data_IF_600928204075
#
_entry.id   IF_600928204075
#
_cell.length_a   1.000
_cell.length_b   1.000
_cell.length_c   1.000
_cell.angle_alpha   90.00
_cell.angle_beta   90.00
_cell.angle_gamma   90.00
#
_symmetry.space_group_name_H-M   'P 1'
#
loop_
_entity.id
_entity.type
_entity.pdbx_description
1 polymer ?
#
# COMPACT_ATOMS: atom_id res chain seq x y z
N UNK A 1 -0.27 8.05 7.20
CA UNK A 1 1.18 7.60 8.14
C UNK A 1 1.59 6.77 7.75
N UNK A 2 2.92 7.59 6.66
CA UNK A 2 3.89 6.31 5.85
C UNK A 2 4.82 5.58 7.18
N UNK A 3 4.92 4.56 6.61
CA UNK A 3 6.07 3.58 6.71
C UNK A 3 6.61 3.08 5.69
N UNK A 4 8.22 3.22 6.20
CA UNK A 4 9.04 2.40 4.35
C UNK A 4 9.92 1.34 4.47
N UNK A 5 10.03 0.68 4.22
CA UNK A 5 10.72 -1.02 4.10
C UNK A 5 11.50 -1.34 3.48
N UNK A 6 12.39 -1.98 3.23
CA UNK A 6 13.18 -2.60 2.22
C UNK A 6 13.62 -4.03 2.52
N UNK A 7 13.82 -5.04 1.89
CA UNK A 7 14.39 -6.14 2.25
C UNK A 7 14.67 -6.43 0.58
N UNK A 8 16.09 -6.28 0.47
CA UNK A 8 16.84 -7.30 -0.90
C UNK A 8 16.56 -8.84 -0.52
N UNK A 9 17.39 -9.40 -2.18
CA UNK A 9 17.02 -10.79 -2.24
C UNK A 9 18.80 -11.70 -1.27
N UNK A 10 19.51 -10.82 -0.66
CA UNK A 10 20.40 -11.10 -0.06
C UNK A 10 20.18 -10.55 1.70
N UNK A 11 19.21 -10.08 1.95
CA UNK A 11 18.56 -9.61 2.89
C UNK A 11 17.84 -10.66 4.26
N UNK A 12 18.65 -10.94 5.36
CA UNK A 12 17.45 -12.16 6.10
C UNK A 12 16.07 -11.72 6.60
N UNK A 13 16.20 -10.51 6.82
CA UNK A 13 14.78 -9.95 7.46
C UNK A 13 14.61 -8.47 6.39
N UNK A 14 13.64 -8.28 6.27
CA UNK A 14 12.76 -6.77 6.31
C UNK A 14 13.28 -5.80 7.56
N UNK A 15 13.53 -4.69 6.88
CA UNK A 15 13.77 -3.23 7.48
C UNK A 15 13.08 -2.17 7.65
N UNK A 16 12.58 -1.43 8.46
CA UNK A 16 12.00 -0.42 8.21
C UNK A 16 13.56 0.88 8.10
N UNK A 17 12.70 1.86 7.23
CA UNK A 17 14.10 2.69 7.09
C UNK A 17 13.36 3.65 6.99
N UNK A 18 14.34 4.92 6.96
CA UNK A 18 13.72 6.55 7.57
C UNK A 18 13.53 7.40 6.43
N UNK A 19 14.44 6.92 5.46
CA UNK A 19 14.46 7.61 3.86
C UNK A 19 13.96 6.94 2.91
N UNK A 20 13.33 7.38 1.49
CA UNK A 20 12.88 6.84 0.64
C UNK A 20 14.58 6.57 0.07
N UNK A 21 14.79 5.28 -0.66
CA UNK A 21 15.76 4.44 -1.17
C UNK A 21 15.32 3.59 -2.35
N UNK A 22 16.20 3.24 -3.07
CA UNK A 22 15.86 2.50 -4.37
C UNK A 22 15.51 0.88 -3.94
N UNK A 23 14.15 0.46 -4.60
CA UNK A 23 13.80 -0.92 -4.02
C UNK A 23 12.91 -0.66 -2.62
N UNK A 24 12.80 0.46 -2.14
CA UNK A 24 11.87 0.52 -1.19
C UNK A 24 10.49 0.30 -1.47
N UNK A 25 9.53 -0.24 -0.23
CA UNK A 25 8.41 -0.53 -0.34
C UNK A 25 7.65 0.48 0.70
N UNK A 26 7.17 1.77 0.52
CA UNK A 26 6.19 2.79 1.22
C UNK A 26 4.49 2.21 0.92
N UNK A 27 4.30 2.07 2.41
CA UNK A 27 3.44 1.79 3.03
C UNK A 27 2.71 3.30 3.58
N UNK A 28 1.46 3.34 2.77
CA UNK A 28 0.37 4.64 3.02
C UNK A 28 -0.37 4.01 4.05
N UNK A 29 -1.05 4.47 5.25
CA UNK A 29 -2.56 4.25 5.67
C UNK A 29 -3.12 5.65 6.28
N UNK A 30 -4.15 5.89 5.95
CA UNK A 30 -4.82 7.15 5.32
C UNK A 30 -3.87 7.53 5.55
N UNK A 31 -3.43 8.64 4.24
CA UNK A 31 -2.20 9.77 4.54
C UNK A 31 -2.81 10.85 4.77
N UNK A 32 -2.40 11.50 5.34
CA UNK A 32 -2.17 13.21 5.73
C UNK A 32 -1.88 14.02 3.94
N UNK A 33 -2.70 15.23 3.67
CA UNK A 33 -2.69 16.08 2.83
C UNK A 33 -0.70 16.37 2.68
N UNK A 34 0.02 16.88 3.46
CA UNK A 34 1.66 16.95 3.54
C UNK A 34 2.05 15.66 3.11
N UNK A 35 2.00 14.39 3.77
CA UNK A 35 2.02 12.82 3.35
C UNK A 35 2.12 13.23 2.01
N UNK A 36 1.02 13.22 1.16
CA UNK A 36 0.08 12.75 -0.08
C UNK A 36 1.35 13.90 -0.95
N UNK A 37 1.54 14.77 -0.64
CA UNK A 37 2.19 16.02 -1.55
C UNK A 37 4.03 15.46 -1.30
N UNK A 38 4.27 14.71 -0.52
CA UNK A 38 5.68 14.25 -0.34
C UNK A 38 5.58 13.67 -1.03
N UNK A 39 5.11 12.31 -1.24
CA UNK A 39 5.07 11.58 -1.71
C UNK A 39 4.78 11.20 -3.61
N UNK A 40 4.07 12.67 -4.47
CA UNK A 40 3.57 13.05 -5.37
C UNK A 40 4.90 13.64 -5.84
N UNK A 41 5.83 14.97 -5.08
CA UNK A 41 6.93 15.18 -5.32
C UNK A 41 7.89 14.24 -5.62
N UNK A 42 7.57 13.72 -4.53
CA UNK A 42 9.71 12.25 -4.56
C UNK A 42 9.09 11.79 -5.68
N UNK A 43 8.41 11.15 -5.92
CA UNK A 43 7.81 9.77 -6.92
C UNK A 43 7.40 10.37 -8.63
N UNK A 44 7.12 11.83 -8.39
CA UNK A 44 6.28 12.19 -9.68
C UNK A 44 4.86 11.34 -10.29
N UNK A 45 4.25 10.71 -8.99
CA UNK A 45 3.03 10.27 -8.98
C UNK A 45 2.35 10.98 -9.67
N UNK A 46 0.86 10.95 -10.44
CA UNK A 46 -0.32 11.66 -10.67
C UNK A 46 -0.85 11.41 -9.15
N UNK A 47 -1.59 12.66 -8.94
CA UNK A 47 -2.58 12.80 -7.69
C UNK A 47 -3.34 11.81 -7.27
N UNK A 48 -4.19 11.81 -9.12
CA UNK A 48 -5.55 11.01 -9.06
C UNK A 48 -5.05 9.46 -8.63
N UNK A 49 -3.86 9.42 -9.01
CA UNK A 49 -3.70 7.43 -8.19
C UNK A 49 -3.98 7.42 -6.50
N UNK A 50 -3.22 8.60 -5.93
CA UNK A 50 -2.99 8.36 -4.69
C UNK A 50 -4.98 8.88 -4.59
N UNK A 51 -5.62 10.24 -5.27
CA UNK A 51 -6.41 10.15 -4.49
C UNK A 51 -8.00 8.75 -4.89
N UNK A 52 -7.50 8.49 -5.79
CA UNK A 52 -8.14 6.73 -6.71
C UNK A 52 -8.37 5.52 -5.15
N UNK A 53 -6.74 5.71 -4.88
CA UNK A 53 -6.36 4.69 -3.77
C UNK A 53 -7.40 4.59 -2.58
N UNK A 54 -7.94 6.14 -2.39
CA UNK A 54 -8.52 6.62 -0.97
C UNK A 54 -10.06 6.54 -1.09
N UNK A 55 -10.51 6.47 -2.32
CA UNK A 55 -11.99 6.55 -2.69
C UNK A 55 -12.81 5.05 -2.61
N UNK A 56 -13.31 5.09 -1.75
CA UNK A 56 -14.43 3.65 -1.54
C UNK A 56 -15.45 2.79 -2.58
N UNK A 57 -15.51 3.98 -3.28
CA UNK A 57 -16.25 3.50 -4.39
C UNK A 57 -15.40 3.14 -5.41
N UNK A 58 -13.95 3.26 -5.37
CA UNK A 58 -12.77 2.81 -6.84
C UNK A 58 -12.69 1.59 -7.56
N UNK A 59 -12.97 1.41 -8.45
CA UNK A 59 -12.98 0.26 -8.68
C UNK A 59 -11.84 -0.79 -9.74
N UNK A 60 -11.55 -2.42 -9.30
CA UNK A 60 -10.73 -2.30 -9.64
C UNK A 60 -10.32 -2.20 -11.06
N UNK A 61 -8.60 -2.06 -11.32
CA UNK A 61 -8.09 -1.81 -12.79
C UNK A 61 -6.90 -1.94 -12.68
N UNK A 62 -5.66 -1.73 -13.90
CA UNK A 62 -4.57 -1.57 -13.74
C UNK A 62 -4.25 -0.87 -14.91
N UNK A 63 -3.78 0.68 -14.86
CA UNK A 63 -3.22 1.67 -15.54
C UNK A 63 -1.67 1.78 -15.72
N UNK A 64 -1.37 1.99 -16.66
CA UNK A 64 0.06 2.20 -17.27
C UNK A 64 0.08 4.04 -17.59
N UNK A 65 1.38 4.58 -17.10
CA UNK A 65 1.20 6.03 -17.66
C UNK A 65 2.64 6.68 -16.97
N UNK A 66 3.25 6.94 -18.32
CA UNK A 66 4.62 7.04 -18.01
C UNK A 66 5.70 6.55 -17.44
N UNK A 67 5.33 5.02 -17.71
CA UNK A 67 6.71 4.46 -17.13
C UNK A 67 6.23 3.43 -15.31
N UNK A 68 5.07 4.44 -14.93
CA UNK A 68 4.03 4.30 -13.33
C UNK A 68 3.27 3.44 -13.93
N UNK A 69 2.87 2.02 -13.14
CA UNK A 69 1.93 1.48 -13.07
C UNK A 69 1.29 1.69 -12.04
N UNK A 70 0.40 1.77 -11.91
CA UNK A 70 -1.02 1.92 -11.04
C UNK A 70 -2.23 0.92 -11.26
N UNK A 71 -1.89 0.10 -10.26
CA UNK A 71 -2.79 -1.44 -9.50
C UNK A 71 -4.04 -1.11 -8.54
N UNK A 72 -5.01 -0.92 -8.99
CA UNK A 72 -6.35 -0.62 -7.57
C UNK A 72 -6.78 -2.23 -7.45
N UNK A 73 -6.52 -2.95 -6.35
CA UNK A 73 -7.06 -4.60 -5.80
C UNK A 73 -8.49 -3.97 -4.90
N UNK A 74 -9.02 -4.60 -4.61
CA UNK A 74 -10.20 -5.03 -3.35
C UNK A 74 -9.66 -5.73 -2.60
N UNK A 75 -9.33 -5.35 -1.32
CA UNK A 75 -9.51 -6.42 -0.20
C UNK A 75 -10.69 -6.32 0.77
N UNK A 76 -10.54 -7.58 1.72
CA UNK A 76 -11.48 -7.58 2.74
C UNK A 76 -11.78 -7.05 4.11
N UNK A 77 -12.30 -6.33 4.36
CA UNK A 77 -12.67 -5.98 5.57
C UNK A 77 -13.33 -5.41 6.12
N UNK A 78 -12.98 -6.17 7.85
CA UNK A 78 -13.97 -6.83 8.98
C UNK A 78 -14.62 -5.12 9.64
N UNK A 79 -15.75 -5.30 9.89
CA UNK A 79 -16.48 -4.06 10.32
C UNK A 79 -17.37 -4.64 11.62
N UNK A 80 -16.50 -4.53 13.17
CA UNK A 80 -16.90 -4.83 14.19
C UNK A 80 -18.04 -4.09 14.59
N UNK A 81 -18.91 -3.86 15.06
CA UNK A 81 -19.92 -3.18 15.94
C UNK A 81 -20.33 -3.85 16.76
N UNK A 82 -20.55 -3.27 18.16
CA UNK A 82 -20.74 -3.32 19.24
C UNK A 82 -22.69 -2.86 19.35
N UNK A 83 -23.23 -3.83 19.34
CA UNK A 83 -24.81 -3.62 19.23
C UNK A 83 -25.37 -4.10 20.79
N UNK A 84 -26.77 -3.57 21.01
CA UNK A 84 -27.89 -4.06 21.85
C UNK A 84 -27.55 -5.93 22.36
N UNK A 85 -27.75 -6.27 21.35
CA UNK A 85 -27.57 -7.71 21.00
C UNK A 85 -26.55 -8.64 21.07
N UNK A 86 -25.52 -7.61 20.96
CA UNK A 86 -23.74 -8.76 20.83
C UNK A 86 -23.06 -7.98 19.41
N UNK A 87 -21.85 -8.79 19.05
CA UNK A 87 -21.37 -8.33 18.20
C UNK A 87 -21.85 -8.72 16.79
N UNK A 88 -22.21 -7.40 15.92
CA UNK A 88 -22.42 -7.39 14.65
C UNK A 88 -21.21 -7.52 13.39
N UNK A 89 -20.56 -8.49 13.09
CA UNK A 89 -19.85 -8.75 12.22
C UNK A 89 -20.13 -8.61 10.69
N UNK A 90 -19.61 -8.03 10.36
CA UNK A 90 -19.94 -7.45 8.87
C UNK A 90 -18.96 -7.52 8.04
N UNK A 91 -18.95 -7.40 6.78
CA UNK A 91 -17.60 -8.14 5.83
C UNK A 91 -17.68 -6.34 4.76
N UNK A 92 -16.83 -5.87 3.99
CA UNK A 92 -16.83 -4.76 2.96
C UNK A 92 -15.82 -5.03 2.65
N UNK A 93 -15.74 -4.56 1.54
CA UNK A 93 -14.46 -4.46 0.40
C UNK A 93 -13.84 -3.30 0.29
N UNK A 94 -12.74 -2.41 0.68
CA UNK A 94 -11.56 -1.37 0.13
C UNK A 94 -10.86 -1.06 -0.74
N UNK A 95 -10.77 -0.49 -1.57
CA UNK A 95 -9.48 -0.47 -2.50
C UNK A 95 -8.47 -0.70 -1.75
N UNK A 96 -7.75 -1.27 -2.45
CA UNK A 96 -6.02 -0.96 -2.19
C UNK A 96 -5.10 -0.22 -3.54
N UNK A 97 -5.08 0.73 -3.59
CA UNK A 97 -3.57 1.20 -4.70
C UNK A 97 -2.11 0.62 -4.79
N UNK A 98 -1.89 0.14 -5.65
CA UNK A 98 -0.62 -0.38 -5.32
C UNK A 98 0.16 0.51 -6.57
N UNK A 99 0.93 1.71 -6.08
CA UNK A 99 1.78 2.09 -7.66
C UNK A 99 3.08 1.46 -7.66
N UNK A 100 3.41 1.03 -8.55
CA UNK A 100 4.83 0.72 -9.28
C UNK A 100 5.78 1.79 -9.75
N UNK A 101 6.50 2.40 -9.31
CA UNK A 101 6.96 3.69 -10.17
C UNK A 101 8.33 3.69 -10.01
N UNK A 102 9.83 3.67 -10.82
CA UNK A 102 11.21 3.24 -10.87
C UNK A 102 11.14 2.41 -10.46
N UNK A 103 11.93 1.89 -9.32
CA UNK A 103 12.29 0.88 -8.48
C UNK A 103 11.67 0.68 -6.95
N UNK A 104 10.27 1.18 -7.07
CA UNK A 104 9.91 1.48 -5.35
C UNK A 104 8.41 0.51 -6.01
N UNK A 105 7.68 0.67 -4.21
CA UNK A 105 6.35 -0.12 -4.56
C UNK A 105 5.61 0.85 -3.65
N UNK A 106 4.42 1.51 -3.56
CA UNK A 106 3.56 2.25 -2.98
C UNK A 106 2.12 1.69 -2.43
N UNK A 107 2.32 1.54 -1.59
CA UNK A 107 0.66 0.70 -1.47
C UNK A 107 0.42 1.72 -0.22
N UNK A 108 -1.00 2.18 -0.95
CA UNK A 108 -1.94 3.21 -0.13
C UNK A 108 -3.40 2.20 0.21
N UNK A 109 -3.94 2.76 1.72
CA UNK A 109 -5.14 2.67 1.99
C UNK A 109 -5.58 3.25 2.77
N UNK A 110 -7.01 3.51 2.89
CA UNK A 110 -7.95 3.97 3.70
C UNK A 110 -7.81 3.49 5.21
N UNK A 111 -7.89 2.20 5.19
CA UNK A 111 -7.19 1.60 6.81
C UNK A 111 -6.15 0.93 6.73
N UNK A 112 -6.39 0.49 8.09
CA UNK A 112 -4.92 -0.99 8.06
C UNK A 112 -5.65 -2.21 7.52
N UNK A 113 -4.51 -2.73 6.51
CA UNK A 113 -4.35 -3.85 5.93
C UNK A 113 -3.98 -5.42 6.10
N UNK A 114 -4.74 -6.08 6.92
CA UNK A 114 -3.95 -7.06 7.32
C UNK A 114 -2.94 -7.92 6.33
N UNK A 115 -3.09 -7.43 5.31
CA UNK A 115 -2.15 -8.64 4.01
C UNK A 115 -1.04 -7.85 3.85
N UNK A 116 -1.14 -6.62 4.13
CA UNK A 116 0.23 -5.62 4.11
C UNK A 116 0.59 -5.49 5.28
N UNK A 117 0.15 -5.52 6.11
CA UNK A 117 0.73 -6.18 7.84
C UNK A 117 1.50 -7.60 7.72
N UNK A 118 1.30 -8.60 7.20
CA UNK A 118 1.43 -9.85 7.49
C UNK A 118 3.27 -9.64 6.72
N UNK A 119 3.27 -8.86 5.53
CA UNK A 119 4.45 -8.40 4.62
C UNK A 119 5.25 -7.25 5.35
N UNK A 120 4.81 -6.78 6.06
CA UNK A 120 5.77 -5.92 7.13
C UNK A 120 6.15 -6.41 8.51
N UNK A 121 5.78 -7.65 8.47
CA UNK A 121 5.41 -8.35 9.87
C UNK A 121 6.24 -9.82 9.30
N UNK A 122 6.79 -10.06 8.28
CA UNK A 122 7.40 -11.32 7.59
C UNK A 122 7.09 -12.77 8.17
N UNK A 123 5.75 -12.40 7.60
CA UNK A 123 4.95 -13.82 7.99
C UNK A 123 4.55 -14.54 6.23
N UNK A 124 4.98 -13.62 5.49
CA UNK A 124 4.92 -14.15 3.53
C UNK A 124 6.63 -14.57 3.52
N UNK A 125 6.87 -15.93 2.98
CA UNK A 125 7.99 -16.43 2.77
C UNK A 125 8.45 -15.80 1.41
N UNK A 126 9.59 -15.89 1.38
CA UNK A 126 10.34 -15.06 -0.20
C UNK A 126 10.03 -14.30 -1.05
N UNK A 127 9.37 -12.88 -0.03
CA UNK A 127 9.22 -11.95 -0.95
C UNK A 127 10.43 -10.63 -0.58
N UNK A 128 10.80 -9.83 -1.70
CA UNK A 128 11.63 -8.70 -1.63
C UNK A 128 11.23 -7.32 -1.89
N UNK A 129 11.20 -6.55 -1.17
CA UNK A 129 10.98 -5.28 -2.17
C UNK A 129 11.79 -4.89 -3.18
N UNK A 130 12.95 -5.64 -3.99
CA UNK A 130 13.61 -5.16 -4.94
C UNK A 130 13.19 -6.50 -5.51
N UNK A 131 12.71 -7.32 -5.65
CA UNK A 131 12.68 -8.59 -6.53
C UNK A 131 11.33 -7.81 -7.94
N UNK A 132 11.86 -8.16 -9.03
CA UNK A 132 11.01 -8.29 -10.25
C UNK A 132 11.58 -9.09 -10.79
N UNK A 133 10.42 -9.72 -11.47
CA UNK A 133 9.84 -10.65 -12.87
C UNK A 133 10.16 -9.91 -14.02
N UNK A 134 11.12 -9.91 -14.37
CA UNK A 134 11.31 -9.38 -16.39
C UNK A 134 10.76 -9.98 -17.22
#
# INVERSE_FOLDING_TARGET
>A
MIEVYRKRVEDKRIKKIKNFEKGSWIKMINPKNGEIKKIIGEFKIPEDFVRASLDEDEKPRIENEDGIVFIVLRFPYKIEKKNRKGKDLRFETLPLGIILVKENIITISKVRNNILEDFAEEKIKDWHTTKRHR
#
